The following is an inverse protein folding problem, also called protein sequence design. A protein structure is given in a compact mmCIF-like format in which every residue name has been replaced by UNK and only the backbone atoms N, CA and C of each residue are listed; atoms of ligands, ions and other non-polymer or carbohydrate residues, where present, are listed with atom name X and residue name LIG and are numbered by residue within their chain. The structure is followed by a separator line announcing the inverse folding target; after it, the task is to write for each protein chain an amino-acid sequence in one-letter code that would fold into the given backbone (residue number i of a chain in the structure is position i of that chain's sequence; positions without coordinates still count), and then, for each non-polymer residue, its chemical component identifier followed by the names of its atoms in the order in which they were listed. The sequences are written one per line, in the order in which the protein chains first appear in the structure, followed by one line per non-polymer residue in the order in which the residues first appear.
data_IF_866821708568
#
_entry.id   IF_866821708568
#
_cell.length_a   1.000
_cell.length_b   1.000
_cell.length_c   1.000
_cell.angle_alpha   90.00
_cell.angle_beta   90.00
_cell.angle_gamma   90.00
#
_symmetry.space_group_name_H-M   'P 1'
#
loop_
_entity.id
_entity.type
_entity.pdbx_description
1 polymer ?
#
# COMPACT_ATOMS: atom_id res chain seq x y z
N UNK A 1 32.02 -25.71 -52.12
CA UNK A 1 30.96 -24.39 -51.87
C UNK A 1 29.88 -25.25 -51.06
N UNK A 2 29.71 -26.37 -50.69
CA UNK A 2 28.94 -27.01 -49.88
C UNK A 2 29.48 -27.18 -48.82
N UNK A 3 30.61 -26.98 -48.00
CA UNK A 3 31.29 -27.31 -46.96
C UNK A 3 31.18 -25.73 -45.94
N UNK A 4 31.37 -24.74 -47.12
CA UNK A 4 31.30 -23.05 -46.39
C UNK A 4 29.31 -23.13 -46.10
N UNK A 5 28.62 -23.24 -46.84
CA UNK A 5 27.59 -23.41 -46.65
C UNK A 5 27.12 -23.86 -45.16
N UNK A 6 27.44 -25.33 -44.48
CA UNK A 6 27.23 -26.04 -43.33
C UNK A 6 28.22 -25.04 -42.26
N UNK A 7 28.84 -24.13 -42.29
CA UNK A 7 29.69 -23.49 -41.35
C UNK A 7 29.17 -22.25 -40.85
N UNK A 8 28.04 -21.74 -41.75
CA UNK A 8 27.73 -20.48 -41.81
C UNK A 8 26.02 -20.65 -40.96
N UNK A 9 25.78 -22.10 -40.95
CA UNK A 9 24.57 -22.69 -40.48
C UNK A 9 24.63 -22.92 -39.07
N UNK A 10 25.94 -23.49 -38.44
CA UNK A 10 26.30 -23.30 -37.17
C UNK A 10 26.91 -22.26 -36.48
N UNK A 11 27.01 -21.26 -36.96
CA UNK A 11 27.24 -19.43 -36.45
C UNK A 11 26.21 -19.03 -36.30
N UNK A 12 24.99 -19.45 -36.69
CA UNK A 12 23.39 -18.65 -36.62
C UNK A 12 22.67 -19.20 -35.16
N UNK A 13 23.33 -20.30 -34.93
CA UNK A 13 22.25 -21.17 -33.82
C UNK A 13 22.73 -20.65 -32.17
N UNK A 14 23.86 -19.60 -32.36
CA UNK A 14 24.50 -18.97 -30.73
C UNK A 14 24.02 -17.73 -30.55
N UNK A 15 23.27 -17.00 -30.94
CA UNK A 15 22.12 -16.07 -30.54
C UNK A 15 21.96 -16.68 -29.12
N UNK A 16 22.32 -16.91 -27.93
CA UNK A 16 21.79 -16.96 -26.85
C UNK A 16 20.91 -16.38 -26.39
N UNK A 17 19.53 -15.95 -26.43
CA UNK A 17 18.48 -15.42 -26.19
C UNK A 17 18.95 -15.18 -24.30
N UNK A 18 19.57 -14.17 -24.11
CA UNK A 18 19.48 -13.57 -22.79
C UNK A 18 18.28 -12.83 -22.70
N UNK A 19 17.43 -13.99 -22.19
CA UNK A 19 16.13 -13.71 -21.58
C UNK A 19 16.54 -13.54 -20.18
N UNK A 20 17.02 -11.50 -19.92
CA UNK A 20 16.82 -11.14 -18.52
C UNK A 20 15.37 -11.31 -17.87
N UNK A 21 15.83 -12.33 -16.71
CA UNK A 21 15.07 -12.94 -16.10
C UNK A 21 14.76 -11.76 -15.47
N UNK A 22 13.65 -11.01 -15.06
CA UNK A 22 12.98 -10.09 -14.71
C UNK A 22 12.55 -10.66 -13.03
N UNK A 23 13.42 -10.09 -12.30
CA UNK A 23 13.05 -10.58 -10.70
C UNK A 23 12.04 -9.42 -10.24
N UNK A 24 11.18 -9.68 -9.14
CA UNK A 24 10.46 -9.14 -8.89
C UNK A 24 11.10 -7.82 -8.51
N UNK A 25 10.67 -6.26 -8.11
CA UNK A 25 11.04 -5.44 -7.21
C UNK A 25 11.15 -5.52 -6.13
N UNK A 26 12.49 -4.79 -5.14
CA UNK A 26 12.77 -5.36 -4.00
C UNK A 26 11.66 -4.98 -3.12
N UNK A 27 10.72 -4.03 -3.41
CA UNK A 27 9.40 -4.00 -2.82
C UNK A 27 8.24 -4.33 -3.41
N UNK A 28 8.00 -5.60 -3.62
CA UNK A 28 6.72 -5.77 -4.49
C UNK A 28 5.02 -5.31 -4.27
N UNK A 29 5.03 -5.18 -5.95
CA UNK A 29 3.29 -4.38 -5.87
C UNK A 29 1.81 -5.17 -4.98
N UNK A 30 1.45 -4.86 -4.34
CA UNK A 30 0.54 -5.57 -4.05
C UNK A 30 -0.90 -4.74 -4.59
N UNK A 31 -1.88 -5.50 -5.28
CA UNK A 31 -3.23 -4.85 -5.54
C UNK A 31 -4.50 -5.88 -4.79
N UNK A 32 -5.72 -5.23 -4.37
CA UNK A 32 -6.60 -5.82 -3.34
C UNK A 32 -7.96 -5.20 -3.78
N UNK A 33 -8.71 -5.68 -4.61
CA UNK A 33 -10.40 -5.45 -4.56
C UNK A 33 -10.75 -6.46 -3.99
N UNK A 34 -11.82 -5.04 -2.92
CA UNK A 34 -12.87 -5.80 -1.74
C UNK A 34 -14.46 -4.88 -2.24
N UNK A 35 -15.58 -5.59 -1.96
CA UNK A 35 -16.35 -5.08 -1.93
C UNK A 35 -16.70 -5.29 -0.55
N UNK A 36 -17.70 -3.93 -0.24
CA UNK A 36 -18.03 -4.19 1.32
C UNK A 36 -19.12 -3.19 1.44
N UNK A 37 -20.63 -4.43 1.19
CA UNK A 37 -21.92 -4.35 1.12
C UNK A 37 -21.95 -3.22 -0.64
N UNK A 38 -22.50 -2.41 -0.84
CA UNK A 38 -22.39 -2.10 -2.42
C UNK A 38 -21.18 -1.50 -2.85
N UNK A 39 -20.13 -0.80 -1.87
CA UNK A 39 -18.95 -0.58 -2.37
C UNK A 39 -18.37 -1.12 -2.72
N UNK A 40 -17.08 -0.72 -3.13
CA UNK A 40 -16.12 -1.27 -4.36
C UNK A 40 -15.00 -0.49 -3.78
N UNK A 41 -13.86 -1.32 -2.73
CA UNK A 41 -12.60 -0.33 -2.32
C UNK A 41 -11.29 -1.20 -2.85
N UNK A 42 -10.60 -0.87 -3.77
CA UNK A 42 -9.40 -1.00 -4.79
C UNK A 42 -8.05 -0.20 -3.58
N UNK A 43 -6.90 -1.03 -3.12
CA UNK A 43 -6.11 -0.99 -2.71
C UNK A 43 -4.66 -1.22 -3.09
N UNK A 44 -4.12 -0.37 -3.95
CA UNK A 44 -2.54 -0.15 -4.10
C UNK A 44 -1.57 -0.08 -3.73
N UNK A 45 -0.29 -0.60 -3.29
CA UNK A 45 0.51 -0.27 -2.45
C UNK A 45 2.11 -1.79 -3.14
N UNK A 46 3.24 -0.56 -2.01
CA UNK A 46 4.12 -1.65 -2.40
C UNK A 46 4.56 -1.87 -1.12
N UNK A 47 5.20 -3.29 -0.87
CA UNK A 47 5.26 -4.15 0.28
C UNK A 47 6.93 -4.29 0.64
N UNK A 48 7.17 -3.20 1.08
CA UNK A 48 8.84 -3.23 1.30
C UNK A 48 8.97 -4.42 2.89
N UNK A 49 10.26 -4.77 2.69
CA UNK A 49 10.54 -5.59 3.48
C UNK A 49 11.58 -5.24 4.91
N UNK A 50 11.77 -5.81 5.88
CA UNK A 50 12.37 -5.38 6.96
C UNK A 50 14.05 -5.72 6.69
N UNK A 51 13.94 -6.82 6.33
CA UNK A 51 15.77 -7.44 5.69
C UNK A 51 16.67 -7.41 6.68
N UNK A 52 16.26 -7.97 8.19
CA UNK A 52 17.14 -7.44 9.66
C UNK A 52 17.38 -5.94 10.16
N UNK A 53 16.13 -5.20 9.24
CA UNK A 53 16.30 -3.56 9.73
C UNK A 53 15.56 -3.16 10.67
N UNK A 54 15.56 -2.34 11.81
CA UNK A 54 14.67 -1.80 13.19
C UNK A 54 13.80 -1.32 11.89
N UNK A 55 12.19 -1.17 11.86
CA UNK A 55 11.78 -0.40 11.21
C UNK A 55 11.23 0.56 11.89
N UNK A 56 10.22 0.55 13.13
CA UNK A 56 9.81 1.88 13.67
C UNK A 56 10.68 2.46 14.56
N UNK A 57 10.98 3.84 14.12
CA UNK A 57 11.98 4.67 15.20
C UNK A 57 13.29 4.11 14.36
N UNK A 58 13.95 3.65 13.15
CA UNK A 58 14.61 3.21 12.68
C UNK A 58 14.61 3.62 10.90
N UNK A 59 13.96 2.43 10.09
CA UNK A 59 13.77 2.78 8.55
C UNK A 59 12.85 4.01 8.80
N UNK A 60 11.53 3.91 9.41
CA UNK A 60 10.37 5.02 9.23
C UNK A 60 10.76 5.58 10.97
N UNK A 61 11.26 7.16 10.87
CA UNK A 61 11.41 7.82 11.86
C UNK A 61 10.06 8.23 12.56
N UNK A 62 9.82 7.72 13.68
CA UNK A 62 8.70 8.05 15.00
C UNK A 62 8.11 10.06 14.17
N UNK A 63 6.89 10.11 14.90
CA UNK A 63 6.64 11.32 14.57
C UNK A 63 6.51 11.99 13.40
N UNK A 64 6.99 11.59 12.57
CA UNK A 64 7.33 12.08 10.66
C UNK A 64 6.58 11.78 9.89
N UNK A 65 5.98 12.29 8.80
CA UNK A 65 5.30 12.08 8.09
C UNK A 65 5.94 11.40 7.00
N UNK A 66 5.14 9.73 6.59
CA UNK A 66 5.74 8.40 6.05
C UNK A 66 4.59 8.41 5.00
N UNK A 67 4.81 7.90 3.72
CA UNK A 67 4.04 7.46 2.45
C UNK A 67 3.90 6.21 2.83
N UNK A 68 3.74 5.49 3.99
CA UNK A 68 3.02 4.33 3.84
C UNK A 68 3.05 3.33 3.40
N UNK A 69 4.60 3.37 2.74
CA UNK A 69 5.20 1.98 1.66
C UNK A 69 5.97 1.95 1.06
N UNK A 70 6.44 1.62 -0.13
CA UNK A 70 7.93 2.06 -0.74
C UNK A 70 6.75 2.19 -2.20
N UNK A 71 8.50 2.97 -3.00
CA UNK A 71 8.05 3.36 -4.32
C UNK A 71 6.60 3.93 -4.59
N UNK A 72 5.62 3.72 -5.45
CA UNK A 72 4.61 4.68 -5.50
C UNK A 72 4.26 5.03 -3.83
N UNK A 73 3.37 5.89 -3.85
CA UNK A 73 2.17 5.98 -2.56
C UNK A 73 1.37 5.43 -2.76
N UNK A 74 1.11 4.83 -1.62
CA UNK A 74 -0.46 3.81 -1.22
C UNK A 74 -1.41 4.40 -1.43
N UNK A 75 -1.84 3.58 -2.07
CA UNK A 75 -3.61 4.36 -2.95
C UNK A 75 -4.61 3.72 -2.33
N UNK A 76 -5.30 4.24 -2.05
CA UNK A 76 -6.77 3.50 -1.61
C UNK A 76 -8.28 4.51 -2.73
N UNK A 77 -8.70 3.64 -2.99
CA UNK A 77 -9.67 4.28 -3.91
C UNK A 77 -11.42 3.14 -3.87
N UNK A 78 -12.34 4.53 -3.50
CA UNK A 78 -13.53 3.86 -2.99
C UNK A 78 -14.71 4.55 -3.62
N UNK A 79 -15.41 3.70 -4.39
CA UNK A 79 -16.76 4.24 -5.16
C UNK A 79 -17.66 4.97 -4.76
N UNK A 80 -17.79 4.77 -3.62
CA UNK A 80 -18.90 5.60 -3.15
C UNK A 80 -18.39 6.64 -1.66
N UNK A 81 -19.11 7.48 -1.44
CA UNK A 81 -18.80 8.03 0.02
C UNK A 81 -18.68 6.78 1.25
N UNK A 82 -17.85 7.09 2.13
CA UNK A 82 -17.87 6.11 2.96
C UNK A 82 -17.28 7.16 4.57
N UNK A 83 -17.44 6.52 5.62
CA UNK A 83 -17.00 6.87 6.93
C UNK A 83 -15.22 6.47 6.84
N UNK A 84 -14.72 7.07 7.89
CA UNK A 84 -13.16 6.55 8.11
C UNK A 84 -12.70 7.42 9.55
N UNK A 85 -13.32 6.26 10.16
CA UNK A 85 -14.12 6.29 11.53
C UNK A 85 -15.21 7.18 11.82
N UNK A 86 -15.31 8.58 12.46
CA UNK A 86 -16.23 8.70 12.54
C UNK A 86 -16.29 10.54 11.45
N UNK A 87 -15.20 10.77 10.33
CA UNK A 87 -15.05 11.83 9.48
C UNK A 87 -15.67 11.30 8.32
N UNK A 88 -16.74 11.92 7.19
CA UNK A 88 -17.03 11.29 6.31
C UNK A 88 -15.78 11.64 5.22
N UNK A 89 -15.99 11.15 4.38
CA UNK A 89 -14.90 11.18 3.06
C UNK A 89 -16.09 10.84 2.22
N UNK A 90 -15.63 11.55 0.96
CA UNK A 90 -16.58 11.14 -0.41
C UNK A 90 -15.51 9.96 -1.31
N UNK A 91 -16.51 9.55 -1.91
CA UNK A 91 -16.23 8.79 -2.98
C UNK A 91 -14.75 9.60 -3.62
N UNK A 92 -13.92 8.31 -4.12
CA UNK A 92 -12.50 8.75 -5.01
C UNK A 92 -11.11 8.07 -4.59
N UNK A 93 -9.71 8.67 -5.23
CA UNK A 93 -9.10 8.45 -4.98
C UNK A 93 -8.32 8.68 -3.76
N UNK A 94 -7.31 8.41 -2.65
CA UNK A 94 -6.21 9.14 -1.96
C UNK A 94 -5.21 8.50 -1.56
N UNK A 95 -4.20 9.10 -1.66
CA UNK A 95 -2.70 8.72 -0.89
C UNK A 95 -2.86 8.34 0.20
N UNK A 96 -2.71 7.18 1.35
CA UNK A 96 -2.24 6.95 2.18
C UNK A 96 -0.96 7.30 3.08
N UNK A 97 -1.09 8.57 4.03
CA UNK A 97 0.41 8.88 4.38
C UNK A 97 -0.29 8.53 5.96
N UNK A 98 0.50 8.30 6.74
CA UNK A 98 1.35 7.56 8.22
C UNK A 98 2.26 8.62 8.74
N UNK A 99 1.72 8.90 10.26
CA UNK A 99 3.10 9.18 11.08
C UNK A 99 2.74 8.53 12.08
N UNK A 100 3.71 7.75 12.06
CA UNK A 100 3.79 6.15 13.62
C UNK A 100 4.42 6.71 14.43
N UNK A 101 3.90 6.64 15.58
CA UNK A 101 4.45 7.23 17.43
C UNK A 101 4.29 6.19 17.97
N UNK A 102 5.50 5.39 19.12
CA UNK A 102 4.91 4.75 20.32
C UNK A 102 3.72 3.74 20.35
N UNK A 103 2.69 4.77 20.89
CA UNK A 103 1.12 4.51 21.16
C UNK A 103 0.40 4.80 20.54
N UNK A 104 0.23 5.56 19.22
CA UNK A 104 -0.76 5.56 18.29
C UNK A 104 -0.42 6.07 17.17
N UNK A 105 -0.68 5.94 15.70
CA UNK A 105 -0.96 6.46 14.78
C UNK A 105 -1.57 7.38 14.21
N UNK A 106 -1.13 8.58 13.26
CA UNK A 106 -1.83 9.23 12.50
C UNK A 106 -2.32 8.89 11.26
N UNK A 107 -3.37 8.42 10.65
CA UNK A 107 -3.43 8.02 9.30
C UNK A 107 -3.98 9.30 8.21
N UNK A 108 -3.48 9.30 7.11
CA UNK A 108 -4.01 10.42 6.26
C UNK A 108 -4.25 10.04 5.17
N UNK A 109 -5.68 10.73 4.59
CA UNK A 109 -6.49 10.17 3.74
C UNK A 109 -6.15 11.62 2.70
N UNK A 110 -5.13 11.31 1.99
CA UNK A 110 -4.56 12.83 1.06
C UNK A 110 -5.35 12.81 -0.48
N UNK A 111 -5.79 14.14 -1.23
CA UNK A 111 -6.60 13.92 -2.15
C UNK A 111 -5.82 13.61 -3.31
N UNK A 112 -4.45 13.75 -3.21
CA UNK A 112 -3.56 13.71 -4.48
C UNK A 112 -2.65 12.77 -4.41
N UNK A 113 -3.63 11.84 -4.97
CA UNK A 113 -3.17 10.00 -5.47
C UNK A 113 -2.09 10.17 -6.26
N UNK A 114 -2.11 11.29 -7.12
CA UNK A 114 -1.11 11.25 -7.99
C UNK A 114 0.24 10.85 -7.77
N UNK A 115 0.84 11.41 -6.72
CA UNK A 115 2.16 12.12 -6.22
C UNK A 115 3.17 10.82 -6.16
N UNK A 116 4.15 11.09 -5.97
CA UNK A 116 5.20 10.10 -5.74
C UNK A 116 6.10 10.14 -4.29
N UNK A 117 6.13 9.62 -3.36
CA UNK A 117 6.73 9.47 -2.28
C UNK A 117 6.03 10.55 -1.36
N UNK A 118 6.93 11.18 -0.18
CA UNK A 118 6.26 12.25 0.88
C UNK A 118 6.82 13.73 -0.37
N UNK A 119 5.70 14.49 -0.23
CA UNK A 119 5.84 15.20 -0.93
C UNK A 119 7.00 16.53 -0.30
N UNK A 120 7.74 17.22 -1.08
CA UNK A 120 9.05 17.72 -0.41
C UNK A 120 8.09 19.33 -0.04
N UNK A 121 7.06 19.62 -0.52
CA UNK A 121 6.17 20.66 0.50
C UNK A 121 4.47 20.13 0.52
N UNK A 122 4.43 19.82 1.83
CA UNK A 122 3.17 19.37 2.44
C UNK A 122 2.01 20.36 2.42
N UNK A 123 1.22 20.04 1.20
CA UNK A 123 -0.49 20.86 1.46
C UNK A 123 -1.54 20.45 2.60
N UNK A 124 -1.22 21.12 3.52
CA UNK A 124 -2.54 20.59 4.18
C UNK A 124 -3.76 20.41 3.30
N UNK A 125 -4.41 21.44 2.73
CA UNK A 125 -5.53 22.23 2.31
C UNK A 125 -6.06 20.88 1.48
N UNK A 126 -5.33 19.56 1.15
CA UNK A 126 -5.67 18.11 0.44
C UNK A 126 -5.41 17.05 1.95
N UNK A 127 -5.36 17.45 2.73
CA UNK A 127 -5.91 16.58 3.70
C UNK A 127 -7.38 16.71 4.15
N UNK A 128 -8.09 15.40 3.46
CA UNK A 128 -9.07 14.83 3.09
C UNK A 128 -9.47 14.61 4.69
N UNK A 129 -8.76 13.44 4.75
CA UNK A 129 -9.03 13.03 6.55
C UNK A 129 -7.91 12.73 7.44
N UNK A 130 -7.21 12.94 8.68
CA UNK A 130 -6.68 12.45 9.80
C UNK A 130 -7.12 11.98 10.96
N UNK A 131 -6.85 11.03 10.91
CA UNK A 131 -7.54 9.65 12.31
C UNK A 131 -6.02 8.69 12.60
N UNK A 132 -6.30 9.30 14.34
CA UNK A 132 -5.37 8.87 15.39
C UNK A 132 -5.80 7.50 15.46
N UNK A 133 -5.17 6.48 15.37
CA UNK A 133 -5.28 4.76 15.90
C UNK A 133 -4.53 4.43 16.86
N UNK A 134 -5.14 3.68 17.23
CA UNK A 134 -3.88 2.83 18.22
C UNK A 134 -2.97 1.75 17.73
N UNK A 135 -1.76 2.09 18.18
CA UNK A 135 -0.80 0.91 17.44
C UNK A 135 -0.51 0.11 18.69
N UNK A 136 -0.67 -1.28 18.10
CA UNK A 136 -1.23 -2.78 18.76
C UNK A 136 0.31 -3.18 18.87
N UNK A 137 0.93 -3.66 19.68
CA UNK A 137 2.63 -4.37 19.62
C UNK A 137 2.02 -6.09 19.07
N UNK A 138 2.38 -6.38 18.05
CA UNK A 138 1.87 -8.28 17.71
C UNK A 138 3.35 -9.62 18.45
N UNK A 139 2.72 -10.59 18.72
CA UNK A 139 3.56 -11.23 19.58
C UNK A 139 4.43 -12.01 18.47
N UNK A 140 4.13 -11.49 16.93
CA UNK A 140 5.45 -11.91 16.27
C UNK A 140 5.66 -10.94 15.18
N UNK A 141 6.92 -11.02 15.05
CA UNK A 141 7.53 -10.36 13.84
C UNK A 141 7.01 -10.40 12.24
N UNK A 142 6.40 -9.38 11.51
CA UNK A 142 6.16 -9.00 10.37
C UNK A 142 7.04 -9.02 9.44
N UNK A 143 8.00 -9.59 8.81
CA UNK A 143 8.95 -8.97 7.73
C UNK A 143 8.63 -8.29 6.47
N UNK A 144 7.40 -8.43 6.36
CA UNK A 144 7.27 -7.57 4.85
C UNK A 144 6.05 -7.20 5.63
N UNK A 145 5.81 -5.31 4.99
CA UNK A 145 4.79 -4.26 5.59
C UNK A 145 3.61 -5.15 4.44
N UNK A 146 2.47 -5.21 4.80
CA UNK A 146 1.02 -5.64 4.77
C UNK A 146 0.25 -5.41 5.14
N UNK A 147 -0.68 -4.68 4.13
CA UNK A 147 -2.07 -4.08 4.67
C UNK A 147 -3.21 -5.25 4.28
N UNK A 148 -4.40 -5.04 4.74
CA UNK A 148 -5.47 -6.30 4.90
C UNK A 148 -6.81 -5.26 4.97
N UNK A 149 -7.96 -5.94 4.91
CA UNK A 149 -8.69 -5.74 5.24
C UNK A 149 -9.90 -6.49 5.74
N UNK A 150 -9.81 -6.47 7.12
CA UNK A 150 -10.08 -7.46 8.40
C UNK A 150 -11.38 -6.55 8.91
N UNK A 151 -12.12 -8.09 9.74
CA UNK A 151 -13.16 -7.38 10.38
C UNK A 151 -14.39 -7.50 9.23
N UNK A 152 -14.19 -7.90 8.10
CA UNK A 152 -15.57 -7.64 7.22
C UNK A 152 -16.86 -7.68 7.67
N UNK A 153 -17.74 -6.91 7.96
CA UNK A 153 -19.25 -6.74 7.89
C UNK A 153 -20.14 -6.62 6.86
N UNK A 154 -21.07 -6.39 6.39
CA UNK A 154 -22.11 -6.46 5.52
C UNK A 154 -21.94 -4.42 5.26
N UNK A 155 -21.35 -3.25 6.52
CA UNK A 155 -21.74 -2.46 6.15
C UNK A 155 -20.01 -1.79 6.24
N UNK A 156 -19.22 -2.28 7.25
CA UNK A 156 -18.26 -1.96 7.82
C UNK A 156 -17.07 -2.82 7.31
N UNK A 157 -15.31 -2.63 7.65
CA UNK A 157 -14.58 -3.02 7.67
C UNK A 157 -13.27 -2.45 8.56
N UNK A 158 -11.86 -3.04 8.44
CA UNK A 158 -10.82 -2.48 8.99
C UNK A 158 -9.85 -2.15 7.97
N UNK A 159 -9.69 -1.18 7.75
CA UNK A 159 -8.37 -1.06 6.96
C UNK A 159 -7.01 -1.34 8.16
N UNK A 160 -6.17 -2.86 8.15
CA UNK A 160 -5.31 -3.26 8.64
C UNK A 160 -3.99 -2.88 8.22
N UNK A 161 -3.24 -2.54 8.87
CA UNK A 161 -1.94 -2.43 8.42
C UNK A 161 -0.48 -3.27 9.38
N UNK A 162 0.21 -3.60 9.07
CA UNK A 162 1.23 -4.74 9.89
C UNK A 162 2.30 -4.56 9.50
N UNK A 163 3.44 -4.38 10.26
CA UNK A 163 4.87 -4.52 10.12
C UNK A 163 5.86 -4.72 11.12
N UNK A 164 6.97 -4.83 10.98
CA UNK A 164 7.65 -5.64 12.39
C UNK A 164 6.56 -6.20 13.64
N UNK A 165 6.69 -5.08 14.86
CA UNK A 165 5.94 -5.53 15.78
C UNK A 165 4.58 -5.02 15.92
N UNK A 166 3.97 -4.64 15.04
CA UNK A 166 2.92 -3.34 14.83
C UNK A 166 1.92 -3.92 14.56
N UNK A 167 0.55 -3.67 14.92
CA UNK A 167 -0.52 -3.65 14.25
C UNK A 167 -1.58 -2.25 13.85
N UNK A 168 -1.78 -1.62 12.87
CA UNK A 168 -2.54 -0.53 13.48
C UNK A 168 -4.50 -1.14 13.02
N UNK A 169 -5.16 -0.78 13.01
CA UNK A 169 -6.82 -1.17 12.36
C UNK A 169 -7.22 0.87 12.14
N UNK A 170 -7.35 1.13 10.88
CA UNK A 170 -8.72 1.99 10.34
C UNK A 170 -10.00 1.49 9.88
N UNK A 171 -10.56 2.14 11.18
CA UNK A 171 -12.35 1.52 10.83
C UNK A 171 -12.83 2.21 9.88
N UNK A 172 -13.90 1.24 8.88
CA UNK A 172 -14.26 1.83 7.69
C UNK A 172 -15.16 1.27 7.78
N UNK A 173 -16.78 2.63 7.80
CA UNK A 173 -18.06 2.46 7.58
C UNK A 173 -18.70 2.91 6.47
N UNK A 174 -19.35 2.10 5.79
CA UNK A 174 -19.73 2.16 3.93
C UNK A 174 -21.98 2.09 4.71
N UNK A 175 -22.42 3.26 3.59
CA UNK A 175 -23.37 3.86 3.50
C UNK A 175 -24.37 2.45 3.21
N UNK A 176 -24.11 1.67 3.19
CA UNK A 176 -24.74 0.58 3.02
C UNK A 176 -26.77 0.41 2.78
N UNK A 177 -26.66 0.59 4.07
CA UNK A 177 -27.95 0.70 4.34
C UNK A 177 -28.94 2.38 3.19
N UNK A 178 -28.24 3.13 2.85
CA UNK A 178 -28.86 3.88 2.56
C UNK A 178 -28.90 3.99 0.92
N UNK A 179 -28.65 3.08 0.43
CA UNK A 179 -28.68 2.58 -0.99
C UNK A 179 -29.46 1.56 -1.15
N UNK A 180 -30.19 1.37 -0.33
CA UNK A 180 -31.36 0.34 -0.72
C UNK A 180 -32.41 0.64 0.25
#
# INVERSE_FOLDING_TARGET
MKNLILLVSVGLFSMGAYAQVKTPAPSPFQKIEQKVGLTDVTLEYSRPSMKGRKIFGGLVPLNEIWRTGANANTKITFSDDVMVGDVSLKAGSYAIYTKPNTENWEVIFYSDAGNWGTPQEWDASKVAVTLKVQAYPMPMSIETFTMTFDNLKSNSAVLGMLWENQYVGVPLKFNTDKQV
#
